data_IF_263066807115
#
_entry.id   IF_263066807115
#
_cell.length_a   1.000
_cell.length_b   1.000
_cell.length_c   1.000
_cell.angle_alpha   90.00
_cell.angle_beta   90.00
_cell.angle_gamma   90.00
#
_symmetry.space_group_name_H-M   'P 1'
#
loop_
_entity.id
_entity.type
_entity.pdbx_description
1 polymer ?
#
# COMPACT_ATOMS: atom_id res chain seq x y z
N UNK A 1 -5.83 -7.08 13.98
CA UNK A 1 -5.96 -6.40 12.48
C UNK A 1 -5.15 -5.26 12.31
N UNK A 2 -4.28 -4.95 11.93
CA UNK A 2 -3.57 -3.57 11.21
C UNK A 2 -5.16 -2.74 10.84
N UNK A 3 -4.30 -1.48 11.95
CA UNK A 3 -5.25 0.02 10.92
C UNK A 3 -4.63 0.11 9.70
N UNK A 4 -6.03 0.57 8.80
CA UNK A 4 -5.64 1.10 7.63
C UNK A 4 -4.43 2.07 7.67
N UNK A 5 -4.68 2.97 8.12
CA UNK A 5 -3.16 4.02 7.98
C UNK A 5 -2.01 3.50 8.41
N UNK A 6 -2.19 2.37 8.98
CA UNK A 6 -0.63 1.77 9.48
C UNK A 6 -0.35 1.04 7.94
N UNK A 7 -1.61 0.10 7.93
CA UNK A 7 -0.49 -0.88 6.48
C UNK A 7 -0.62 0.17 5.13
N UNK A 8 -1.33 1.81 4.91
CA UNK A 8 -0.73 2.47 3.81
C UNK A 8 0.85 2.59 4.10
N UNK A 9 0.73 3.13 5.64
CA UNK A 9 2.18 3.39 5.53
C UNK A 9 3.61 2.69 5.47
N UNK A 10 2.87 1.04 5.79
CA UNK A 10 3.92 0.72 5.31
C UNK A 10 4.00 0.26 4.11
N UNK A 11 3.35 0.04 3.23
CA UNK A 11 3.67 0.48 1.74
C UNK A 11 4.67 1.51 1.41
N UNK A 12 3.95 3.39 1.48
CA UNK A 12 4.57 4.19 1.51
C UNK A 12 5.95 4.07 2.03
N UNK A 13 6.59 3.43 3.26
CA UNK A 13 7.72 3.38 3.59
C UNK A 13 8.76 2.44 2.87
N UNK A 14 8.36 1.27 2.35
CA UNK A 14 8.71 0.32 1.57
C UNK A 14 9.33 0.58 0.68
N UNK A 15 8.14 1.37 -0.55
CA UNK A 15 8.63 2.58 -1.43
C UNK A 15 9.51 3.16 -1.38
N UNK A 16 9.12 4.26 -0.75
CA UNK A 16 10.36 5.26 -0.26
C UNK A 16 11.94 4.99 0.31
N UNK A 17 12.02 3.13 0.34
CA UNK A 17 13.29 3.19 0.78
C UNK A 17 13.84 2.49 -0.05
N UNK A 18 13.15 1.87 -1.24
CA UNK A 18 13.80 1.27 -2.58
C UNK A 18 13.89 2.81 -3.24
N UNK A 19 13.09 3.96 -3.31
CA UNK A 19 13.09 4.91 -4.50
C UNK A 19 14.51 5.30 -3.98
N UNK A 20 14.62 6.24 -2.70
CA UNK A 20 16.03 6.33 -2.27
C UNK A 20 17.44 5.87 -2.60
N UNK A 21 17.55 4.56 -2.20
CA UNK A 21 18.29 3.56 -3.10
C UNK A 21 18.70 4.08 -4.65
N UNK A 22 17.65 3.69 -5.45
CA UNK A 22 17.54 3.95 -6.93
C UNK A 22 18.24 5.08 -6.74
N UNK A 23 17.79 6.37 -6.06
CA UNK A 23 18.59 7.35 -6.46
C UNK A 23 19.65 7.61 -6.20
N UNK A 24 20.36 7.32 -5.15
CA UNK A 24 21.55 7.34 -4.73
C UNK A 24 22.37 6.17 -5.56
N UNK A 25 21.81 5.64 -6.29
CA UNK A 25 22.30 4.44 -7.53
C UNK A 25 22.44 5.20 -8.54
N UNK A 26 21.67 6.27 -8.88
CA UNK A 26 21.25 6.86 -10.46
C UNK A 26 20.86 6.16 -11.05
N UNK A 27 19.80 5.21 -10.96
CA UNK A 27 19.04 4.83 -11.54
C UNK A 27 17.80 5.35 -11.84
N UNK A 28 17.42 6.32 -13.01
CA UNK A 28 16.74 6.95 -13.25
C UNK A 28 14.87 6.33 -13.87
N UNK A 29 15.76 5.37 -14.61
CA UNK A 29 14.67 4.16 -14.89
C UNK A 29 13.45 3.28 -14.03
N UNK A 30 14.73 2.79 -13.12
CA UNK A 30 14.09 2.54 -11.55
C UNK A 30 12.93 3.01 -10.93
N UNK A 31 13.78 4.66 -10.48
CA UNK A 31 12.92 5.52 -10.11
C UNK A 31 11.35 5.84 -10.81
N UNK A 32 11.38 5.67 -12.23
CA UNK A 32 10.15 5.83 -12.60
C UNK A 32 9.50 4.37 -12.54
N UNK A 33 9.86 3.40 -12.52
CA UNK A 33 8.82 1.86 -12.28
C UNK A 33 8.42 2.17 -10.86
N UNK A 34 9.23 2.50 -10.10
CA UNK A 34 8.92 2.33 -8.56
C UNK A 34 7.80 3.48 -7.98
N UNK A 35 8.04 4.06 -8.89
CA UNK A 35 6.67 5.26 -8.69
C UNK A 35 5.53 5.46 -9.66
N UNK A 36 5.71 4.46 -10.25
CA UNK A 36 4.59 3.57 -11.28
C UNK A 36 3.62 2.44 -10.25
N UNK A 37 4.84 1.94 -9.99
CA UNK A 37 4.49 0.73 -9.20
C UNK A 37 4.11 0.80 -8.00
N UNK A 38 4.51 1.94 -7.29
CA UNK A 38 3.57 2.59 -6.07
C UNK A 38 2.24 3.40 -6.50
N UNK A 39 1.96 3.99 -7.09
CA UNK A 39 0.84 4.10 -7.44
C UNK A 39 -0.11 3.32 -7.87
N UNK A 40 -0.11 2.02 -8.52
CA UNK A 40 -0.79 1.14 -8.86
C UNK A 40 -1.05 0.56 -7.77
N UNK A 41 0.10 0.32 -6.99
CA UNK A 41 -0.22 -1.05 -5.99
C UNK A 41 -0.62 -0.22 -4.38
N UNK A 42 -0.64 0.76 -4.38
CA UNK A 42 -1.44 1.94 -3.48
C UNK A 42 -2.99 1.96 -3.88
N UNK A 43 -3.57 1.66 -5.33
CA UNK A 43 -5.06 1.86 -5.14
C UNK A 43 -5.19 0.28 -5.12
N UNK A 44 -4.83 -0.30 -5.86
CA UNK A 44 -5.24 -2.13 -5.39
C UNK A 44 -5.36 -2.15 -3.91
N UNK A 45 -4.19 -1.60 -3.43
CA UNK A 45 -4.11 -1.38 -1.64
C UNK A 45 -5.46 -1.37 -0.75
N UNK A 46 -5.71 0.09 -1.11
CA UNK A 46 -6.72 0.52 -0.71
C UNK A 46 -8.05 -0.38 -1.16
N UNK A 47 -8.24 -0.49 -2.51
CA UNK A 47 -9.68 -1.57 -2.96
C UNK A 47 -9.51 -2.60 -1.51
N UNK A 48 -7.91 -3.26 -1.76
CA UNK A 48 -8.44 -4.35 -0.50
C UNK A 48 -8.67 -4.22 0.81
N UNK A 49 -8.31 -2.41 1.27
CA UNK A 49 -8.82 -2.66 2.66
C UNK A 49 -10.27 -2.43 2.81
N UNK A 50 -10.96 -2.08 1.70
CA UNK A 50 -12.06 -1.20 1.26
C UNK A 50 -13.19 -2.68 1.44
N UNK A 51 -12.31 -3.96 0.78
CA UNK A 51 -13.33 -5.05 0.60
C UNK A 51 -13.17 -5.81 1.98
N UNK A 52 -12.11 -5.66 2.69
CA UNK A 52 -11.95 -5.91 3.81
C UNK A 52 -12.78 -4.98 5.14
N UNK A 53 -12.99 -3.90 5.32
CA UNK A 53 -13.73 -3.31 5.88
C UNK A 53 -14.92 -3.39 5.79
N UNK A 54 -15.58 -3.39 4.38
CA UNK A 54 -17.17 -4.08 3.85
C UNK A 54 -17.05 -5.44 4.86
N UNK A 55 -16.52 -6.48 4.68
CA UNK A 55 -16.85 -7.77 5.16
C UNK A 55 -16.76 -7.65 6.65
N UNK A 56 -15.74 -6.78 7.07
CA UNK A 56 -15.66 -6.64 8.72
C UNK A 56 -16.93 -6.40 9.29
N UNK A 57 -17.72 -5.19 8.65
CA UNK A 57 -19.20 -4.92 8.99
C UNK A 57 -19.99 -5.48 8.47
N UNK A 58 -20.00 -6.26 7.57
CA UNK A 58 -21.13 -7.76 7.46
C UNK A 58 -20.61 -8.33 8.07
N UNK A 59 -19.81 -9.23 8.68
CA UNK A 59 -19.83 -10.23 9.77
C UNK A 59 -20.15 -10.05 11.32
N UNK A 60 -19.86 -8.38 11.43
CA UNK A 60 -20.11 -8.30 12.85
C UNK A 60 -21.70 -8.36 13.87
N UNK A 61 -22.35 -7.53 12.22
CA UNK A 61 -23.88 -8.33 12.75
C UNK A 61 -24.36 -9.82 12.75
N UNK A 62 -23.64 -10.15 12.65
CA UNK A 62 -24.02 -11.99 12.21
C UNK A 62 -23.09 -12.76 13.44
N UNK A 63 -22.64 -11.97 14.56
CA UNK A 63 -21.93 -12.83 15.97
C UNK A 63 -22.77 -13.18 17.00
N UNK A 64 -24.10 -13.26 16.99
CA UNK A 64 -24.75 -13.76 17.88
C UNK A 64 -25.57 -14.89 17.90
#
# INVERSE_FOLDING_TARGET
MRPRDQILANLESAYREQYDRARAEQQPRRMEELDAGYQRDQLMLEVLLDVRDLLGATALPRSR
#
